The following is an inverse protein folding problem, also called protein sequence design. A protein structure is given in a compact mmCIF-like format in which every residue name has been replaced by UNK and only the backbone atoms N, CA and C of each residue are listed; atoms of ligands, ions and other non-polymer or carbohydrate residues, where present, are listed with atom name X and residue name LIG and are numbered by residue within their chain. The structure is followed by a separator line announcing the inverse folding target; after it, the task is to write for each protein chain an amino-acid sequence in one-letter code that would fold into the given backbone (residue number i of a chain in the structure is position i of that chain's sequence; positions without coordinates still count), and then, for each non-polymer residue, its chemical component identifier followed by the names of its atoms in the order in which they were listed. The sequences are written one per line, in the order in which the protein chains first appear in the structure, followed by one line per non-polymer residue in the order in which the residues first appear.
data_IF_758952001647
#
_entry.id   IF_758952001647
#
_cell.length_a   1.000
_cell.length_b   1.000
_cell.length_c   1.000
_cell.angle_alpha   90.00
_cell.angle_beta   90.00
_cell.angle_gamma   90.00
#
_symmetry.space_group_name_H-M   'P 1'
#
loop_
_entity.id
_entity.type
_entity.pdbx_description
1 polymer ?
#
# COMPACT_ATOMS: atom_id res chain seq x y z
N UNK A 1 -7.32 11.25 18.57
CA UNK A 1 -6.12 11.84 17.76
C UNK A 1 -6.23 11.62 16.44
N UNK A 2 -6.87 12.79 15.68
CA UNK A 2 -7.22 12.60 14.19
C UNK A 2 -5.81 12.71 13.74
N UNK A 3 -5.14 14.09 13.80
CA UNK A 3 -4.06 14.29 13.11
C UNK A 3 -2.99 13.53 13.14
N UNK A 4 -2.47 12.91 14.72
CA UNK A 4 -1.51 11.83 15.02
C UNK A 4 -1.62 10.33 13.98
N UNK A 5 -3.09 10.15 13.48
CA UNK A 5 -3.11 9.21 13.32
C UNK A 5 -3.02 9.44 11.67
N UNK A 6 -2.99 10.57 11.06
CA UNK A 6 -2.94 10.98 9.65
C UNK A 6 -1.66 10.80 9.40
N UNK A 7 -0.77 11.53 10.49
CA UNK A 7 0.84 12.01 10.36
C UNK A 7 1.17 10.69 10.51
N UNK A 8 1.06 9.27 11.16
CA UNK A 8 1.36 7.96 11.32
C UNK A 8 1.16 7.27 9.43
N UNK A 9 0.04 7.12 8.90
CA UNK A 9 -0.64 7.07 8.19
C UNK A 9 0.18 7.38 6.96
N UNK A 10 0.26 9.01 6.93
CA UNK A 10 1.28 9.35 6.07
C UNK A 10 3.07 8.39 6.28
N UNK A 11 3.08 8.65 6.83
CA UNK A 11 4.93 8.10 7.54
C UNK A 11 4.94 6.71 7.06
N UNK A 12 4.04 5.92 7.28
CA UNK A 12 4.01 4.47 6.65
C UNK A 12 3.86 4.31 5.66
N UNK A 13 3.07 5.47 4.99
CA UNK A 13 2.86 5.33 3.11
C UNK A 13 4.51 5.47 2.52
N UNK A 14 5.20 6.13 2.87
CA UNK A 14 6.44 6.93 2.58
C UNK A 14 7.38 5.28 3.14
N UNK A 15 7.14 5.36 4.50
CA UNK A 15 8.42 4.90 4.95
C UNK A 15 7.92 3.57 5.61
N UNK A 16 7.69 2.53 4.81
CA UNK A 16 6.52 1.14 5.56
C UNK A 16 7.80 0.51 6.33
N UNK A 17 7.52 0.31 7.72
CA UNK A 17 8.16 -0.86 8.55
C UNK A 17 8.82 -1.92 7.87
N UNK A 18 7.70 -2.56 7.32
CA UNK A 18 8.13 -3.97 6.08
C UNK A 18 7.88 -3.10 4.48
N UNK A 19 9.01 -2.81 3.94
CA UNK A 19 8.85 -2.35 2.69
C UNK A 19 8.78 -3.51 1.36
N UNK A 20 9.09 -4.60 1.45
CA UNK A 20 9.09 -5.91 0.53
C UNK A 20 8.38 -7.29 1.40
N UNK A 21 7.42 -7.54 0.88
CA UNK A 21 6.90 -9.12 1.16
C UNK A 21 6.73 -10.19 0.41
N UNK A 22 6.78 -11.14 0.06
CA UNK A 22 6.83 -12.29 -0.59
C UNK A 22 6.18 -13.38 -0.08
N UNK A 23 5.69 -14.35 -0.90
CA UNK A 23 5.01 -15.74 -0.53
C UNK A 23 5.18 -16.21 -1.63
N UNK A 24 5.30 -17.72 -1.40
CA UNK A 24 5.82 -19.06 -2.38
C UNK A 24 4.47 -19.68 -2.44
N UNK A 25 4.48 -19.58 -4.23
CA UNK A 25 3.12 -20.19 -4.37
C UNK A 25 3.22 -21.78 -4.27
N UNK A 26 1.84 -22.46 -3.48
CA UNK A 26 2.08 -23.96 -3.44
C UNK A 26 1.92 -24.96 -4.13
N UNK A 27 1.19 -24.56 -5.09
CA UNK A 27 0.28 -24.92 -6.52
C UNK A 27 0.82 -24.08 -7.69
N UNK A 28 0.31 -24.37 -8.60
CA UNK A 28 -0.05 -23.81 -10.04
C UNK A 28 -1.31 -22.81 -10.03
N UNK A 29 -1.59 -21.19 -10.04
CA UNK A 29 -2.32 -20.45 -9.98
C UNK A 29 -2.61 -19.22 -11.19
N UNK A 30 -3.43 -18.88 -11.61
CA UNK A 30 -3.87 -17.95 -12.22
C UNK A 30 -4.05 -15.96 -11.26
N UNK A 31 -3.30 -15.21 -12.06
CA UNK A 31 -3.85 -13.88 -11.16
C UNK A 31 -4.96 -13.62 -11.97
N UNK A 32 -5.62 -12.29 -11.25
CA UNK A 32 -6.53 -11.98 -11.38
C UNK A 32 -6.65 -11.09 -12.92
N UNK A 33 -5.47 -10.69 -13.63
CA UNK A 33 -4.92 -10.24 -14.89
C UNK A 33 -4.53 -11.51 -15.93
N UNK A 34 -4.80 -12.58 -15.50
CA UNK A 34 -4.50 -13.71 -16.29
C UNK A 34 -3.15 -14.30 -16.11
N UNK A 35 -2.18 -13.81 -15.00
CA UNK A 35 -0.67 -13.98 -14.87
C UNK A 35 -0.47 -15.28 -14.39
N UNK A 36 0.06 -16.13 -15.00
CA UNK A 36 0.28 -17.89 -14.64
C UNK A 36 1.49 -17.76 -14.23
N UNK A 37 0.99 -18.40 -12.55
CA UNK A 37 1.87 -18.46 -11.54
C UNK A 37 2.28 -20.19 -11.38
N UNK A 38 3.59 -20.28 -11.46
CA UNK A 38 3.27 -21.86 -11.42
C UNK A 38 4.15 -22.44 -9.86
N UNK A 39 4.18 -23.60 -9.02
CA UNK A 39 4.32 -24.17 -8.09
C UNK A 39 5.96 -23.86 -7.87
N UNK A 40 6.50 -22.81 -6.79
CA UNK A 40 7.70 -23.07 -6.20
C UNK A 40 8.28 -21.36 -6.42
N UNK A 41 7.23 -20.47 -7.27
CA UNK A 41 7.89 -19.24 -7.90
C UNK A 41 6.91 -18.33 -6.39
N UNK A 42 8.13 -17.50 -6.42
CA UNK A 42 7.81 -16.09 -5.37
C UNK A 42 6.84 -15.27 -6.10
N UNK A 43 6.05 -15.05 -5.41
CA UNK A 43 5.03 -13.62 -5.40
C UNK A 43 5.13 -12.82 -4.64
N UNK A 44 6.00 -11.32 -4.87
CA UNK A 44 6.54 -10.26 -4.07
C UNK A 44 5.58 -8.83 -4.51
N UNK A 45 5.08 -8.37 -3.21
CA UNK A 45 4.68 -7.20 -3.19
C UNK A 45 5.22 -6.32 -2.41
N UNK A 46 5.27 -5.18 -2.63
CA UNK A 46 6.01 -3.69 -1.98
C UNK A 46 5.15 -2.63 -2.10
N UNK A 47 5.04 -2.59 -0.75
CA UNK A 47 4.39 -2.01 0.19
C UNK A 47 5.29 -0.45 -0.17
N UNK A 48 6.43 -0.18 -0.01
CA UNK A 48 7.31 1.21 -0.60
C UNK A 48 6.98 1.21 -2.08
N UNK A 49 7.04 0.86 -3.25
CA UNK A 49 6.58 1.03 -4.46
C UNK A 49 5.36 1.53 -4.76
N UNK A 50 4.10 0.69 -4.28
CA UNK A 50 2.66 0.99 -4.18
C UNK A 50 2.52 2.47 -3.26
N UNK A 51 2.85 2.46 -2.43
CA UNK A 51 3.22 3.79 -2.05
C UNK A 51 3.64 4.71 -2.74
N UNK A 52 4.28 4.77 -3.79
CA UNK A 52 5.31 5.49 -4.09
C UNK A 52 4.74 6.23 -6.08
N UNK A 53 3.57 4.70 -6.26
CA UNK A 53 2.77 4.40 -7.91
C UNK A 53 1.82 6.40 -7.88
N UNK A 54 2.29 6.77 -9.14
CA UNK A 54 1.43 7.70 -9.59
C UNK A 54 -0.09 7.29 -10.13
N UNK A 55 -0.17 6.28 -10.70
CA UNK A 55 -1.34 5.47 -10.68
C UNK A 55 -2.15 5.31 -9.84
N UNK A 56 -1.69 5.11 -8.56
CA UNK A 56 -2.38 4.96 -7.02
C UNK A 56 -2.62 5.83 -6.11
N UNK A 57 -1.90 7.10 -5.77
CA UNK A 57 -1.86 7.49 -5.33
C UNK A 57 -1.10 9.41 -5.58
N UNK A 58 -1.89 9.19 -7.49
CA UNK A 58 -2.15 10.21 -8.03
C UNK A 58 -0.59 10.99 -8.28
N UNK A 59 -0.18 12.71 -8.75
CA UNK A 59 0.93 13.03 -9.31
C UNK A 59 1.90 13.65 -7.94
N UNK A 60 1.29 13.94 -7.07
CA UNK A 60 1.64 14.56 -5.75
C UNK A 60 2.22 12.94 -4.53
N UNK A 61 2.47 11.66 -5.28
CA UNK A 61 2.85 10.49 -4.42
C UNK A 61 3.88 10.22 -3.76
N UNK A 62 5.00 11.19 -4.14
CA UNK A 62 6.48 11.27 -3.42
C UNK A 62 6.38 12.41 -2.21
N UNK A 63 4.94 13.20 -2.03
CA UNK A 63 4.94 14.22 -1.50
C UNK A 63 4.21 13.50 -0.08
N UNK A 64 5.13 14.29 1.14
CA UNK A 64 4.35 13.66 2.41
C UNK A 64 3.28 15.02 2.59
N UNK A 65 1.70 14.28 2.41
CA UNK A 65 0.35 15.11 2.24
C UNK A 65 -0.46 14.37 3.56
N UNK A 66 -1.13 15.02 4.30
CA UNK A 66 -1.61 15.20 5.20
C UNK A 66 -3.03 14.92 5.05
N UNK A 67 -4.01 15.61 3.97
CA UNK A 67 -5.03 16.07 3.17
C UNK A 67 -5.49 15.04 2.75
N UNK A 68 -4.22 13.56 2.50
CA UNK A 68 -4.79 12.44 1.83
C UNK A 68 -5.51 11.66 3.04
N UNK A 69 -5.75 11.69 4.49
CA UNK A 69 -5.84 11.31 5.31
C UNK A 69 -7.14 11.98 6.01
N UNK A 70 -6.89 13.48 5.88
CA UNK A 70 -7.89 14.00 6.10
C UNK A 70 -8.96 14.40 5.25
N UNK A 71 -10.24 14.73 5.81
CA UNK A 71 -11.57 15.14 5.13
C UNK A 71 -11.29 16.86 5.38
N UNK A 72 -12.40 17.68 4.34
CA UNK A 72 -12.56 18.65 4.74
C UNK A 72 -12.58 19.55 6.20
N UNK A 73 -13.24 18.88 7.22
CA UNK A 73 -13.79 19.02 8.55
C UNK A 73 -12.35 18.19 9.49
N UNK A 74 -11.01 17.95 8.86
CA UNK A 74 -10.10 17.47 9.74
C UNK A 74 -10.04 16.15 10.48
N UNK A 75 -11.55 15.50 10.26
CA UNK A 75 -11.59 14.07 10.48
C UNK A 75 -10.90 13.24 9.46
N UNK A 76 -10.46 11.84 10.18
CA UNK A 76 -9.50 10.96 9.69
C UNK A 76 -10.35 9.91 8.73
N UNK A 77 -9.75 10.02 7.52
CA UNK A 77 -10.12 9.20 6.73
C UNK A 77 -9.34 7.80 6.32
N UNK A 78 -9.96 6.76 6.43
CA UNK A 78 -9.57 5.29 6.03
C UNK A 78 -9.69 5.25 4.73
N UNK A 79 -8.79 3.99 4.50
CA UNK A 79 -8.18 4.63 3.25
C UNK A 79 -8.24 2.21 2.74
N UNK A 80 -8.14 2.08 1.77
CA UNK A 80 -8.60 0.71 0.92
C UNK A 80 -7.11 -0.21 1.51
N UNK A 81 -6.98 -1.01 2.14
CA UNK A 81 -5.98 -2.13 2.38
C UNK A 81 -5.19 -2.32 1.47
N UNK A 82 -5.74 -2.34 0.01
CA UNK A 82 -5.22 -2.66 -1.43
C UNK A 82 -4.38 -1.92 -1.74
N UNK A 83 -4.96 -0.33 -1.61
CA UNK A 83 -4.03 0.92 -1.65
C UNK A 83 -3.02 1.33 -0.84
N UNK A 84 -3.29 0.95 0.49
CA UNK A 84 -2.52 1.33 1.56
C UNK A 84 -1.58 -0.03 2.33
N UNK A 85 -1.44 -1.25 1.83
CA UNK A 85 -1.38 -2.80 2.05
C UNK A 85 -0.08 -2.15 3.29
N UNK A 86 0.72 -1.48 4.19
CA UNK A 86 1.57 -1.47 4.99
C UNK A 86 1.07 -2.83 6.32
N UNK A 87 0.02 -2.77 6.12
CA UNK A 87 -0.07 -4.20 7.40
C UNK A 87 -0.21 -5.67 6.90
N UNK A 88 -0.01 -5.84 5.81
CA UNK A 88 0.00 -7.50 5.05
C UNK A 88 -1.77 -7.86 5.18
N UNK A 89 -2.39 -7.11 4.54
CA UNK A 89 -3.89 -7.65 5.08
C UNK A 89 -4.46 -8.09 3.68
#
# INVERSE_FOLDING_TARGET
MQYLQAVISEAMRLYPPVSVNWTMCQSDDVLHDGTLIKKGMFVVFSAYYIGRMESIWVKDCLEFKLERWLDGEGAFRNESPYRYPVFHA
#
